data_IF_585220175285
#
_entry.id   IF_585220175285
#
_cell.length_a   1.000
_cell.length_b   1.000
_cell.length_c   1.000
_cell.angle_alpha   90.00
_cell.angle_beta   90.00
_cell.angle_gamma   90.00
#
_symmetry.space_group_name_H-M   'P 1'
#
loop_
_entity.id
_entity.type
_entity.pdbx_description
1 polymer ?
#
# COMPACT_ATOMS: atom_id res chain seq x y z
N UNK A 1 -34.56 38.54 -11.04
CA UNK A 1 -34.51 37.23 -10.18
C UNK A 1 -33.38 36.21 -10.57
N UNK A 2 -32.62 36.51 -11.55
CA UNK A 2 -31.00 35.68 -11.75
C UNK A 2 -30.11 35.95 -10.43
N UNK A 3 -30.18 37.08 -9.72
CA UNK A 3 -29.41 37.38 -8.79
C UNK A 3 -29.69 36.10 -7.11
N UNK A 4 -31.03 35.83 -7.00
CA UNK A 4 -31.21 34.94 -5.82
C UNK A 4 -31.11 33.44 -6.56
N UNK A 5 -31.17 33.35 -7.60
CA UNK A 5 -31.03 32.13 -7.95
C UNK A 5 -29.25 31.75 -8.29
N UNK A 6 -28.67 32.63 -7.93
CA UNK A 6 -27.09 32.51 -8.17
C UNK A 6 -26.20 31.96 -7.00
N UNK A 7 -27.05 32.82 -5.96
CA UNK A 7 -26.89 33.28 -4.67
C UNK A 7 -27.20 31.75 -3.43
N UNK A 8 -28.71 31.56 -4.05
CA UNK A 8 -29.38 29.61 -4.08
C UNK A 8 -28.38 29.15 -4.06
N UNK A 9 -27.83 28.56 -5.73
CA UNK A 9 -26.36 27.81 -6.14
C UNK A 9 -25.14 27.86 -5.13
N UNK A 10 -24.60 29.06 -4.57
CA UNK A 10 -23.41 29.31 -3.89
C UNK A 10 -23.64 28.86 -2.43
N UNK A 11 -25.18 29.24 -1.97
CA UNK A 11 -25.61 28.22 -0.71
C UNK A 11 -25.42 27.33 -0.72
N UNK A 12 -25.81 26.45 -1.65
CA UNK A 12 -25.99 25.05 -1.81
C UNK A 12 -24.72 24.48 -1.33
N UNK A 13 -23.30 24.96 -2.19
CA UNK A 13 -22.36 24.41 -2.49
C UNK A 13 -21.63 24.70 -0.97
N UNK A 14 -21.90 25.69 -0.45
CA UNK A 14 -21.14 25.45 1.00
C UNK A 14 -22.00 24.85 2.45
N UNK A 15 -23.09 24.65 1.80
CA UNK A 15 -24.04 23.82 2.70
C UNK A 15 -23.34 22.04 2.23
N UNK A 16 -23.35 21.83 1.33
CA UNK A 16 -23.07 19.95 0.93
C UNK A 16 -21.55 20.13 1.57
N UNK A 17 -20.44 20.96 1.45
CA UNK A 17 -19.19 21.05 1.91
C UNK A 17 -19.27 20.88 3.50
N UNK A 18 -19.86 21.90 4.51
CA UNK A 18 -20.22 21.30 5.33
C UNK A 18 -21.23 20.20 6.00
N UNK A 19 -22.08 19.63 5.21
CA UNK A 19 -22.39 18.51 5.63
C UNK A 19 -21.08 17.33 5.24
N UNK A 20 -20.45 17.06 4.07
CA UNK A 20 -19.58 16.21 3.68
C UNK A 20 -18.48 16.35 4.98
N UNK A 21 -18.00 17.64 5.57
CA UNK A 21 -17.42 17.50 6.98
C UNK A 21 -17.66 17.38 8.43
N UNK A 22 -19.65 17.51 8.37
CA UNK A 22 -19.87 16.46 9.38
C UNK A 22 -20.10 15.16 9.41
N UNK A 23 -20.07 14.63 8.32
CA UNK A 23 -20.31 13.25 8.10
C UNK A 23 -18.91 12.66 8.38
N UNK A 24 -17.60 13.75 7.55
CA UNK A 24 -16.50 13.21 8.39
C UNK A 24 -16.10 12.94 9.59
N UNK A 25 -16.86 13.98 10.33
CA UNK A 25 -16.03 13.98 11.62
C UNK A 25 -17.34 12.82 12.44
N UNK A 26 -18.62 12.79 11.78
CA UNK A 26 -19.02 11.83 12.76
C UNK A 26 -18.37 10.64 12.51
N UNK A 27 -17.88 10.51 11.18
CA UNK A 27 -17.10 9.07 10.73
C UNK A 27 -16.05 9.07 11.31
N UNK A 28 -15.16 9.89 11.63
CA UNK A 28 -13.85 10.05 12.53
C UNK A 28 -13.96 9.54 13.60
N UNK A 29 -15.09 9.96 14.45
CA UNK A 29 -15.24 10.30 16.42
C UNK A 29 -15.96 8.57 16.26
N UNK A 30 -16.60 8.11 15.32
CA UNK A 30 -17.08 6.88 15.46
C UNK A 30 -16.09 5.47 15.14
N UNK A 31 -15.53 5.85 14.14
CA UNK A 31 -13.73 5.51 13.87
C UNK A 31 -13.05 5.58 14.76
N UNK A 32 -13.12 6.54 16.29
CA UNK A 32 -12.37 5.98 17.36
C UNK A 32 -12.44 5.24 18.45
N UNK A 33 -14.28 5.79 18.37
CA UNK A 33 -15.12 4.89 19.66
C UNK A 33 -14.93 3.13 18.89
N UNK A 34 -14.03 2.66 17.90
CA UNK A 34 -14.67 1.15 17.22
C UNK A 34 -12.60 0.62 16.89
N UNK A 35 -11.88 1.49 17.61
CA UNK A 35 -10.63 1.35 17.40
C UNK A 35 -10.44 0.09 18.10
N UNK A 36 -10.51 -0.86 18.48
CA UNK A 36 -10.53 -1.87 19.69
C UNK A 36 -10.41 -3.02 18.48
N UNK A 37 -11.12 -2.89 16.61
CA UNK A 37 -11.40 -4.35 16.14
C UNK A 37 -10.16 -3.92 14.66
N UNK A 38 -10.00 -2.98 13.85
CA UNK A 38 -9.22 -2.36 13.29
C UNK A 38 -7.98 -2.67 13.13
N UNK A 39 -7.31 -2.77 14.12
CA UNK A 39 -6.06 -3.70 13.98
C UNK A 39 -5.91 -4.76 13.85
N UNK A 40 -6.55 -6.08 14.37
CA UNK A 40 -6.84 -6.66 13.53
C UNK A 40 -6.93 -7.61 12.11
N UNK A 41 -7.79 -6.47 11.63
CA UNK A 41 -8.03 -6.74 10.25
C UNK A 41 -6.88 -6.16 9.29
N UNK A 42 -6.21 -5.42 9.84
CA UNK A 42 -4.98 -4.69 9.32
C UNK A 42 -3.66 -6.04 9.51
N UNK A 43 -3.90 -6.48 10.64
CA UNK A 43 -2.66 -7.55 10.72
C UNK A 43 -3.08 -8.64 9.69
N UNK A 44 -4.64 -8.94 9.67
CA UNK A 44 -4.62 -9.87 9.13
C UNK A 44 -4.51 -9.89 7.71
N UNK A 45 -4.81 -8.43 6.80
CA UNK A 45 -4.87 -8.64 5.71
C UNK A 45 -3.59 -7.87 5.12
N UNK A 46 -2.22 -7.81 6.08
CA UNK A 46 -0.75 -7.68 5.67
C UNK A 46 -0.14 -9.48 6.21
N UNK A 47 -0.72 -9.90 6.80
CA UNK A 47 -0.45 -11.34 6.84
C UNK A 47 -0.64 -12.40 5.69
N UNK A 48 -2.07 -12.05 5.10
CA UNK A 48 -2.59 -13.10 3.90
C UNK A 48 -1.83 -12.41 2.45
N UNK A 49 -1.15 -11.07 2.64
CA UNK A 49 -0.75 -10.30 1.56
C UNK A 49 1.06 -11.13 1.38
N UNK A 50 1.68 -11.10 2.83
CA UNK A 50 2.66 -11.71 3.02
C UNK A 50 2.47 -13.68 2.46
N UNK A 51 1.30 -14.11 2.91
CA UNK A 51 1.28 -15.86 2.89
C UNK A 51 1.21 -16.17 1.22
N UNK A 52 0.43 -14.77 0.59
CA UNK A 52 0.12 -15.25 -1.08
C UNK A 52 1.41 -14.62 -1.53
N UNK A 53 2.53 -13.91 -1.21
CA UNK A 53 3.98 -13.72 -1.75
C UNK A 53 4.88 -15.03 -1.49
N UNK A 54 4.44 -15.77 -0.25
CA UNK A 54 5.49 -16.77 0.16
C UNK A 54 4.97 -18.13 -1.19
N UNK A 55 3.71 -18.45 -1.14
CA UNK A 55 3.30 -18.92 -2.42
C UNK A 55 3.76 -18.73 -3.60
N UNK A 56 3.66 -17.55 -4.52
CA UNK A 56 4.28 -17.24 -5.31
C UNK A 56 5.91 -17.52 -5.53
N UNK A 57 6.55 -17.68 -4.61
CA UNK A 57 7.67 -17.83 -4.43
C UNK A 57 8.61 -19.17 -4.13
N UNK A 58 7.74 -19.98 -4.85
CA UNK A 58 8.40 -21.75 -4.65
C UNK A 58 9.73 -21.44 -5.34
N UNK A 59 10.87 -21.55 -4.14
CA UNK A 59 12.22 -22.07 -4.21
C UNK A 59 12.99 -22.94 -4.93
N UNK A 60 12.64 -23.76 -5.60
CA UNK A 60 12.78 -24.98 -6.39
C UNK A 60 13.66 -24.78 -7.38
N UNK A 61 13.14 -23.69 -8.59
CA UNK A 61 13.48 -24.00 -9.86
C UNK A 61 14.03 -23.09 -10.79
N UNK A 62 13.63 -21.67 -10.15
CA UNK A 62 14.31 -20.64 -10.83
C UNK A 62 15.30 -19.75 -10.03
N UNK A 63 15.95 -18.71 -10.86
CA UNK A 63 16.46 -17.47 -10.47
C UNK A 63 16.27 -17.16 -9.19
N UNK A 64 16.56 -16.31 -7.99
CA UNK A 64 16.00 -15.92 -6.31
C UNK A 64 15.75 -14.24 -7.61
N UNK A 65 14.79 -13.93 -6.73
CA UNK A 65 14.19 -12.47 -6.98
C UNK A 65 14.81 -11.77 -5.91
N UNK A 66 14.32 -10.15 -5.56
CA UNK A 66 15.16 -8.85 -5.06
C UNK A 66 14.67 -9.44 -2.89
N UNK A 67 15.70 -9.33 -2.32
CA UNK A 67 15.70 -9.74 -0.79
C UNK A 67 15.71 -11.17 -0.82
N UNK A 68 15.67 -12.11 -1.98
CA UNK A 68 15.89 -14.11 -1.63
C UNK A 68 17.28 -13.62 -1.34
N UNK A 69 17.82 -14.94 -0.25
CA UNK A 69 19.53 -15.21 -0.06
C UNK A 69 19.95 -15.90 -1.12
N UNK A 70 20.93 -15.00 -1.19
CA UNK A 70 21.94 -15.99 -1.97
C UNK A 70 23.65 -16.01 -1.68
N UNK A 71 23.72 -17.06 -2.31
CA UNK A 71 24.97 -17.06 -2.22
C UNK A 71 26.27 -16.85 -3.22
N UNK A 72 26.29 -16.48 -4.43
CA UNK A 72 26.40 -16.42 -5.94
C UNK A 72 25.52 -15.28 -6.44
N UNK A 73 26.07 -14.57 -7.62
CA UNK A 73 25.31 -13.34 -8.32
C UNK A 73 24.46 -13.93 -9.03
N UNK A 74 24.88 -15.21 -9.64
CA UNK A 74 24.13 -16.25 -10.24
C UNK A 74 23.08 -16.88 -9.88
N UNK A 75 22.70 -16.77 -8.64
CA UNK A 75 21.82 -17.20 -7.98
C UNK A 75 20.48 -16.10 -8.47
N UNK A 76 21.09 -15.21 -8.16
CA UNK A 76 19.76 -13.86 -8.53
C UNK A 76 19.54 -13.68 -9.52
N UNK A 77 18.04 -13.20 -9.78
CA UNK A 77 17.21 -12.69 -11.60
C UNK A 77 18.15 -12.10 -12.18
N UNK A 78 18.00 -11.78 -13.48
CA UNK A 78 18.71 -10.90 -14.11
C UNK A 78 17.97 -9.04 -13.47
N UNK A 79 19.12 -8.14 -13.68
CA UNK A 79 18.64 -6.90 -12.97
C UNK A 79 19.00 -6.95 -11.18
N UNK A 80 19.72 -8.44 -10.52
CA UNK A 80 19.73 -8.50 -9.47
C UNK A 80 21.22 -8.96 -9.41
N UNK A 81 21.92 -8.46 -8.48
CA UNK A 81 23.42 -9.11 -7.75
C UNK A 81 23.20 -9.64 -6.03
N UNK A 82 24.18 -10.22 -5.86
CA UNK A 82 24.11 -10.62 -4.78
C UNK A 82 24.73 -9.69 -3.66
N UNK A 83 24.38 -9.22 -3.05
CA UNK A 83 25.55 -8.28 -1.64
C UNK A 83 26.42 -8.98 -0.74
N UNK A 84 27.29 -9.04 -1.57
CA UNK A 84 28.80 -10.21 -0.72
C UNK A 84 28.14 -9.84 1.45
N UNK A 85 27.83 -8.54 1.80
CA UNK A 85 27.83 -8.19 2.99
C UNK A 85 26.59 -8.91 3.55
N UNK A 86 25.22 -8.79 2.83
CA UNK A 86 24.00 -9.37 3.26
C UNK A 86 23.62 -10.40 2.79
N UNK A 87 23.92 -11.22 2.21
CA UNK A 87 23.72 -12.25 0.88
C UNK A 87 22.59 -12.40 1.25
N UNK A 88 22.15 -11.57 0.34
CA UNK A 88 20.53 -11.32 -0.18
C UNK A 88 20.80 -10.84 -2.10
N UNK A 89 19.96 -11.30 -2.63
CA UNK A 89 19.72 -10.65 -3.90
C UNK A 89 19.21 -9.05 -4.02
N UNK A 90 20.66 -8.08 -4.54
CA UNK A 90 19.86 -7.01 -4.29
C UNK A 90 20.02 -6.16 -5.51
N UNK A 91 18.96 -5.15 -5.83
CA UNK A 91 19.03 -4.43 -7.26
C UNK A 91 20.73 -3.89 -7.81
N UNK A 92 21.04 -4.61 -8.52
CA UNK A 92 22.29 -4.32 -9.62
C UNK A 92 23.09 -2.78 -10.06
N UNK A 93 21.58 -2.17 -9.90
CA UNK A 93 21.16 -1.05 -10.83
C UNK A 93 21.45 -0.49 -12.18
N UNK A 94 21.72 -2.07 -12.99
CA UNK A 94 21.59 -2.10 -14.28
C UNK A 94 20.50 -1.93 -15.18
N UNK A 95 20.19 -0.49 -15.08
CA UNK A 95 19.22 0.11 -15.74
C UNK A 95 19.18 0.36 -17.13
N UNK A 96 19.29 -1.08 -18.11
CA UNK A 96 19.30 -1.18 -19.52
C UNK A 96 20.64 -1.29 -19.86
N UNK A 97 20.93 -2.90 -20.77
CA UNK A 97 22.01 -2.53 -21.94
C UNK A 97 21.13 -2.85 -23.56
#
# INVERSE_FOLDING_TARGET
>A
MLIKQFSRRSKNMKVQILLAFAALFVLAVGSYASESKKLDLRDALFSAMFSADYQLNPQERGCRYFLGECKKTSECCEHLACHDKHKWCAWDWTIGK
#
